data_IF_675685665410
#
_entry.id   IF_675685665410
#
_cell.length_a   1.000
_cell.length_b   1.000
_cell.length_c   1.000
_cell.angle_alpha   90.00
_cell.angle_beta   90.00
_cell.angle_gamma   90.00
#
_symmetry.space_group_name_H-M   'P 1'
#
loop_
_entity.id
_entity.type
_entity.pdbx_description
1 polymer ?
#
# COMPACT_ATOMS: atom_id res chain seq x y z
N UNK A 1 -4.65 54.26 30.84
CA UNK A 1 -5.03 53.96 29.27
C UNK A 1 -3.80 53.81 28.63
N UNK A 2 -3.86 52.99 27.44
CA UNK A 2 -2.84 53.30 26.40
C UNK A 2 -1.36 52.65 26.85
N UNK A 3 -0.96 51.60 27.82
CA UNK A 3 0.36 50.87 27.88
C UNK A 3 -0.64 49.01 27.77
N UNK A 4 -1.84 48.79 27.88
CA UNK A 4 -1.98 47.12 28.43
C UNK A 4 -2.48 46.86 26.57
N UNK A 5 -1.97 47.76 25.35
CA UNK A 5 -2.39 47.00 24.00
C UNK A 5 -1.19 46.06 23.48
N UNK A 6 -0.04 45.97 24.09
CA UNK A 6 1.39 45.29 23.72
C UNK A 6 1.42 44.00 24.08
N UNK A 7 0.48 43.57 24.22
CA UNK A 7 0.61 42.11 25.03
C UNK A 7 -1.08 40.83 24.46
N UNK A 8 -1.01 41.24 22.95
CA UNK A 8 -1.83 40.56 22.02
C UNK A 8 -1.01 39.79 21.31
N UNK A 9 0.45 39.83 20.70
CA UNK A 9 1.41 39.55 19.50
C UNK A 9 1.99 38.40 19.90
N UNK A 10 1.41 37.46 21.21
CA UNK A 10 2.37 36.36 21.13
C UNK A 10 1.36 34.96 21.82
N UNK A 11 0.47 35.15 20.63
CA UNK A 11 -0.62 33.88 21.02
C UNK A 11 -0.87 33.75 19.88
N UNK A 12 -0.91 33.43 18.57
CA UNK A 12 -1.12 32.62 17.46
C UNK A 12 0.04 31.24 17.26
N UNK A 13 -0.62 30.07 18.35
CA UNK A 13 -0.90 29.13 18.57
C UNK A 13 -0.13 28.48 17.37
N UNK A 14 0.98 27.64 17.01
CA UNK A 14 1.55 26.91 16.16
C UNK A 14 0.48 25.38 16.47
N UNK A 15 -0.33 25.20 15.54
CA UNK A 15 -0.91 24.27 15.33
C UNK A 15 -1.48 23.75 14.06
N UNK A 16 -0.83 23.65 12.78
CA UNK A 16 -1.56 22.58 11.54
C UNK A 16 -0.66 22.37 10.70
N UNK A 17 0.35 21.34 11.64
CA UNK A 17 1.18 20.10 10.68
C UNK A 17 0.30 19.00 10.87
N UNK A 18 -0.64 18.19 10.93
CA UNK A 18 -1.27 17.31 10.33
C UNK A 18 -0.84 16.96 9.05
N UNK A 19 0.44 16.24 9.19
CA UNK A 19 1.07 15.70 7.68
C UNK A 19 -0.03 14.50 7.69
N UNK A 20 -0.87 14.61 6.71
CA UNK A 20 -1.70 14.14 6.21
C UNK A 20 -0.82 12.59 5.29
N UNK A 21 -0.52 11.31 6.04
CA UNK A 21 0.16 10.11 5.54
C UNK A 21 -0.28 9.69 4.42
N UNK A 22 -0.35 9.90 3.24
CA UNK A 22 -0.95 9.50 1.74
C UNK A 22 -0.82 8.14 1.64
N UNK A 23 -1.41 6.82 1.94
CA UNK A 23 -1.15 5.81 2.05
C UNK A 23 -1.22 5.55 0.15
N UNK A 24 -0.15 4.80 -0.19
CA UNK A 24 -0.11 4.50 -1.86
C UNK A 24 -1.13 3.19 -1.78
N UNK A 25 -2.36 3.71 -2.76
CA UNK A 25 -2.99 2.34 -2.86
C UNK A 25 -2.20 0.95 -4.05
N UNK A 26 -2.57 -0.17 -3.44
CA UNK A 26 -2.09 -0.78 -4.45
C UNK A 26 -2.78 -1.15 -5.61
N UNK A 27 -2.12 -1.05 -6.39
CA UNK A 27 -2.67 -1.53 -7.74
C UNK A 27 -3.12 -2.58 -8.09
N UNK A 28 -4.31 -2.51 -8.88
CA UNK A 28 -5.68 -3.63 -8.95
C UNK A 28 -5.19 -4.38 -10.37
N UNK A 29 -5.05 -5.65 -10.28
CA UNK A 29 -4.10 -6.56 -11.48
C UNK A 29 -5.28 -7.48 -11.39
N UNK A 30 -6.49 -7.58 -12.13
CA UNK A 30 -6.97 -8.49 -12.55
C UNK A 30 -8.71 -8.90 -11.41
N UNK A 31 -8.41 -7.88 -11.09
CA UNK A 31 -10.03 -7.56 -10.31
C UNK A 31 -9.65 -7.85 -8.55
N UNK A 32 -8.21 -8.03 -8.65
CA UNK A 32 -8.13 -7.85 -6.90
C UNK A 32 -6.40 -7.17 -6.62
N UNK A 33 -6.69 -6.49 -5.48
CA UNK A 33 -4.79 -5.89 -5.07
C UNK A 33 -3.92 -6.29 -4.75
N UNK A 34 -3.27 -6.09 -5.19
CA UNK A 34 -1.85 -6.48 -5.70
C UNK A 34 -1.01 -5.77 -4.33
N UNK A 35 -0.48 -6.78 -3.35
CA UNK A 35 -0.01 -6.23 -2.30
C UNK A 35 1.37 -6.98 -2.31
N UNK A 36 2.53 -5.93 -1.73
CA UNK A 36 3.85 -5.77 -1.97
C UNK A 36 4.20 -6.68 -0.87
N UNK A 37 3.65 -7.43 0.06
CA UNK A 37 4.18 -8.11 0.98
C UNK A 37 3.53 -9.36 0.98
N UNK A 38 2.56 -9.78 0.45
CA UNK A 38 1.91 -11.10 -0.65
C UNK A 38 3.12 -11.63 -1.78
N UNK A 39 3.58 -12.97 -1.76
CA UNK A 39 4.25 -13.17 -2.98
C UNK A 39 3.31 -13.44 -4.57
N UNK A 40 4.27 -13.83 -5.50
CA UNK A 40 3.66 -13.83 -6.77
C UNK A 40 2.13 -14.79 -6.64
N UNK A 41 2.28 -16.31 -5.97
CA UNK A 41 1.14 -16.77 -6.17
C UNK A 41 0.44 -16.66 -4.99
N UNK A 42 0.56 -16.09 -4.32
CA UNK A 42 -0.81 -15.45 -3.07
C UNK A 42 -1.22 -14.29 -3.96
N UNK A 43 -0.61 -13.57 -4.49
CA UNK A 43 -1.54 -13.15 -4.89
C UNK A 43 -2.26 -12.84 -6.53
N UNK A 44 -1.54 -14.00 -6.95
CA UNK A 44 -2.60 -15.00 -8.05
C UNK A 44 -3.67 -15.42 -8.11
N UNK A 45 -3.54 -15.96 -6.61
CA UNK A 45 -4.79 -17.18 -6.13
C UNK A 45 -6.01 -15.82 -5.72
N UNK A 46 -5.94 -14.83 -5.57
CA UNK A 46 -6.79 -14.16 -4.95
C UNK A 46 -7.54 -13.26 -6.43
N UNK A 47 -6.89 -12.95 -7.34
CA UNK A 47 -7.43 -12.44 -8.71
C UNK A 47 -8.82 -13.53 -9.27
N UNK A 48 -9.71 -12.98 -9.68
CA UNK A 48 -10.50 -13.34 -10.71
C UNK A 48 -10.30 -13.77 -12.05
N UNK A 49 -9.25 -13.26 -12.47
CA UNK A 49 -9.01 -13.24 -13.89
C UNK A 49 -7.88 -14.14 -14.45
N UNK A 50 -6.91 -14.73 -13.26
CA UNK A 50 -5.87 -15.31 -13.32
C UNK A 50 -6.41 -16.86 -12.65
N UNK A 51 -7.40 -17.19 -12.72
CA UNK A 51 -7.75 -18.62 -12.27
C UNK A 51 -6.80 -20.01 -13.35
N UNK A 52 -7.07 -20.04 -14.69
CA UNK A 52 -6.25 -20.22 -15.54
C UNK A 52 -4.50 -20.27 -15.54
N UNK A 53 -4.24 -19.63 -15.29
CA UNK A 53 -2.78 -19.20 -15.13
C UNK A 53 -2.01 -20.34 -13.62
N UNK A 54 -3.23 -19.69 -12.41
CA UNK A 54 -2.65 -20.75 -11.05
C UNK A 54 -2.91 -22.24 -11.45
N UNK A 55 -3.88 -22.90 -12.02
CA UNK A 55 -4.04 -24.18 -12.37
C UNK A 55 -2.72 -24.79 -12.96
N UNK A 56 -2.52 -23.51 -14.19
CA UNK A 56 -1.32 -24.07 -14.91
C UNK A 56 0.18 -24.46 -14.52
N UNK A 57 0.32 -23.07 -12.97
CA UNK A 57 0.94 -23.29 -12.30
C UNK A 57 1.27 -24.47 -11.28
N UNK A 58 0.15 -24.98 -10.80
CA UNK A 58 0.02 -25.91 -9.73
C UNK A 58 0.18 -27.28 -10.61
N UNK A 59 -0.15 -27.55 -12.28
CA UNK A 59 0.28 -28.41 -12.80
C UNK A 59 2.08 -28.67 -13.27
N UNK A 60 2.22 -27.26 -13.08
CA UNK A 60 3.70 -26.96 -13.54
C UNK A 60 4.61 -27.33 -12.21
N UNK A 61 3.86 -27.43 -10.90
CA UNK A 61 5.21 -28.07 -9.86
C UNK A 61 5.56 -26.51 -9.33
N UNK A 62 5.13 -25.16 -10.36
CA UNK A 62 6.17 -24.07 -9.72
C UNK A 62 5.41 -23.44 -8.83
N UNK A 63 4.58 -23.51 -7.76
CA UNK A 63 3.95 -23.05 -6.67
C UNK A 63 5.12 -22.91 -5.38
N UNK A 64 6.43 -23.74 -5.00
CA UNK A 64 7.24 -23.07 -4.47
C UNK A 64 8.22 -22.47 -4.75
N UNK A 65 8.55 -22.05 -6.15
CA UNK A 65 9.49 -21.41 -6.87
C UNK A 65 8.70 -20.12 -6.72
N UNK A 66 7.66 -19.57 -7.30
CA UNK A 66 6.41 -18.43 -6.77
C UNK A 66 6.61 -18.13 -6.01
N UNK A 67 6.26 -18.76 -4.61
CA UNK A 67 6.47 -18.67 -3.17
C UNK A 67 7.72 -17.76 -2.68
N UNK A 68 9.07 -18.45 -3.48
CA UNK A 68 10.57 -17.99 -3.28
C UNK A 68 10.91 -16.96 -3.48
N UNK A 69 12.32 -16.64 -2.79
CA UNK A 69 12.71 -14.81 -3.06
C UNK A 69 12.92 -14.67 -4.12
N UNK A 70 12.54 -13.80 -4.69
CA UNK A 70 13.04 -13.00 -6.72
C UNK A 70 14.68 -12.81 -6.86
N UNK A 71 14.85 -12.48 -8.03
CA UNK A 71 13.78 -11.45 -9.10
C UNK A 71 13.03 -12.42 -9.77
N UNK A 72 11.49 -11.89 -9.43
CA UNK A 72 10.42 -12.64 -10.46
C UNK A 72 9.36 -11.10 -10.68
N UNK A 73 9.10 -11.10 -12.06
CA UNK A 73 8.14 -10.08 -12.51
C UNK A 73 6.78 -10.44 -12.28
#
# INVERSE_FOLDING_TARGET
MRKFATLLLAGTVAISALATIAYAQNPMVGGAAMYAQKNIFENAVNSKDHTTLVAAVKAGGLVDTLQSAGPFT
#
